data_IF_550937319073
#
_entry.id   IF_550937319073
#
_cell.length_a   1.000
_cell.length_b   1.000
_cell.length_c   1.000
_cell.angle_alpha   90.00
_cell.angle_beta   90.00
_cell.angle_gamma   90.00
#
_symmetry.space_group_name_H-M   'P 1'
#
loop_
_entity.id
_entity.type
_entity.pdbx_description
1 polymer ?
#
# COMPACT_ATOMS: atom_id res chain seq x y z
N UNK A 1 -3.26 -8.50 -15.58
CA UNK A 1 -2.38 -8.34 -14.48
C UNK A 1 -1.69 -7.37 -14.59
N UNK A 2 -0.99 -6.61 -15.57
CA UNK A 2 0.05 -5.12 -15.67
C UNK A 2 -0.62 -4.26 -14.93
N UNK A 3 -2.17 -3.41 -14.36
CA UNK A 3 -2.68 -2.58 -14.19
C UNK A 3 -2.76 -2.85 -12.63
N UNK A 4 -3.07 -4.37 -11.76
CA UNK A 4 -2.80 -4.80 -10.37
C UNK A 4 -1.12 -4.17 -10.28
N UNK A 5 -0.32 -4.49 -10.80
CA UNK A 5 1.23 -4.70 -10.94
C UNK A 5 1.40 -2.86 -10.84
N UNK A 6 0.89 -2.31 -11.50
CA UNK A 6 0.82 -0.90 -11.84
C UNK A 6 0.58 0.02 -10.41
N UNK A 7 -0.41 -0.19 -10.08
CA UNK A 7 -1.29 -0.10 -8.48
C UNK A 7 -0.63 -0.27 -7.60
N UNK A 8 0.06 -1.54 -7.34
CA UNK A 8 1.20 -2.15 -6.53
C UNK A 8 2.19 -1.50 -6.34
N UNK A 9 3.12 -1.80 -7.21
CA UNK A 9 4.39 -1.12 -6.99
C UNK A 9 4.30 0.33 -7.03
N UNK A 10 3.63 1.05 -7.59
CA UNK A 10 3.49 2.51 -7.84
C UNK A 10 3.56 2.70 -9.80
N UNK A 11 3.80 4.37 -10.00
CA UNK A 11 4.04 4.89 -11.39
C UNK A 11 5.69 5.24 -10.99
N UNK A 12 6.74 4.87 -11.68
CA UNK A 12 7.96 5.78 -12.11
C UNK A 12 7.45 6.69 -12.84
N UNK A 13 7.82 8.00 -11.90
CA UNK A 13 7.79 9.46 -12.11
C UNK A 13 9.18 9.69 -12.58
N UNK A 14 9.36 10.19 -13.52
CA UNK A 14 10.80 10.30 -14.17
C UNK A 14 10.92 11.87 -13.69
N UNK A 15 11.45 12.26 -12.82
CA UNK A 15 12.08 13.76 -12.04
C UNK A 15 11.80 14.35 -13.27
N UNK A 16 10.84 15.36 -13.94
CA UNK A 16 11.31 16.46 -14.78
C UNK A 16 12.95 17.56 -14.36
N UNK A 17 13.71 17.30 -15.06
CA UNK A 17 14.56 18.13 -14.04
C UNK A 17 14.17 19.78 -15.30
N UNK A 18 14.21 20.50 -14.08
CA UNK A 18 14.12 21.77 -14.82
C UNK A 18 15.27 22.61 -15.93
N UNK A 19 15.16 22.76 -16.97
CA UNK A 19 15.97 23.05 -17.82
C UNK A 19 17.29 24.38 -17.67
N UNK A 20 16.47 24.87 -16.38
CA UNK A 20 17.04 26.37 -16.16
C UNK A 20 17.94 26.04 -14.63
N UNK A 21 17.80 24.90 -14.33
CA UNK A 21 18.55 24.33 -12.74
C UNK A 21 19.73 24.05 -12.81
N UNK A 22 20.81 24.34 -11.88
CA UNK A 22 21.82 24.27 -12.20
C UNK A 22 22.45 22.76 -11.08
N UNK A 23 21.54 22.57 -10.41
CA UNK A 23 21.32 21.16 -9.79
C UNK A 23 20.29 20.24 -9.75
N UNK A 24 21.17 19.27 -10.50
CA UNK A 24 20.56 17.94 -10.91
C UNK A 24 20.35 17.41 -9.81
N UNK A 25 18.96 17.55 -9.42
CA UNK A 25 18.55 16.38 -8.70
C UNK A 25 18.44 15.00 -9.11
N UNK A 26 19.43 14.29 -9.20
CA UNK A 26 19.45 12.38 -9.55
C UNK A 26 18.17 11.94 -8.47
N UNK A 27 17.08 12.30 -8.40
CA UNK A 27 15.64 11.86 -8.02
C UNK A 27 15.73 10.30 -8.74
N UNK A 28 16.50 9.40 -8.40
CA UNK A 28 16.06 8.38 -8.71
C UNK A 28 14.55 7.95 -9.22
N UNK A 29 13.80 8.13 -10.06
CA UNK A 29 12.34 8.46 -10.08
C UNK A 29 11.43 8.10 -9.11
N UNK A 30 10.70 9.04 -8.15
CA UNK A 30 9.90 8.97 -7.24
C UNK A 30 8.61 8.06 -7.69
N UNK A 31 8.52 7.20 -7.32
CA UNK A 31 7.55 6.18 -7.18
C UNK A 31 6.22 6.56 -6.79
N UNK A 32 5.46 7.40 -6.91
CA UNK A 32 4.41 7.83 -7.07
C UNK A 32 3.16 6.88 -6.62
N UNK A 33 3.09 5.76 -5.81
CA UNK A 33 2.04 5.13 -5.44
C UNK A 33 0.44 5.98 -4.78
N UNK A 34 -0.43 5.21 -5.55
CA UNK A 34 -1.76 5.32 -5.24
C UNK A 34 -2.02 5.23 -3.54
N UNK A 35 -2.63 6.30 -3.01
CA UNK A 35 -3.07 6.05 -1.50
C UNK A 35 -3.76 4.81 -0.91
N UNK A 36 -4.32 4.23 -1.62
CA UNK A 36 -4.75 3.00 -1.69
C UNK A 36 -3.76 1.67 -1.45
N UNK A 37 -3.21 2.01 -2.30
CA UNK A 37 -1.76 0.90 -2.43
C UNK A 37 -1.30 1.00 -1.28
N UNK A 38 -0.47 2.12 -0.40
CA UNK A 38 0.36 2.02 0.42
C UNK A 38 -0.64 2.00 1.57
N UNK A 39 -2.16 2.17 1.62
CA UNK A 39 -2.67 1.73 2.96
C UNK A 39 -2.90 0.10 2.71
N UNK A 40 -2.84 -0.70 1.53
CA UNK A 40 -2.74 -1.90 1.39
C UNK A 40 -1.64 -2.70 1.41
N UNK A 41 -0.50 -1.77 1.69
CA UNK A 41 0.75 -2.29 2.10
C UNK A 41 0.58 -2.61 3.33
N UNK A 42 0.25 -0.72 4.05
CA UNK A 42 0.12 -1.01 5.59
C UNK A 42 -0.54 -2.35 6.26
N UNK A 43 -1.80 -2.42 5.54
CA UNK A 43 -2.52 -3.20 6.00
C UNK A 43 -2.25 -5.12 5.86
N UNK A 44 -1.54 -5.47 4.66
CA UNK A 44 -0.71 -6.45 4.47
C UNK A 44 0.56 -6.67 5.94
N UNK A 45 1.42 -5.75 6.22
CA UNK A 45 2.37 -5.52 7.28
C UNK A 45 1.61 -5.68 8.64
N UNK A 46 0.90 -4.74 8.83
CA UNK A 46 0.08 -5.05 9.91
C UNK A 46 -0.47 -6.18 10.05
N UNK A 47 -1.24 -7.22 8.95
CA UNK A 47 -1.83 -8.57 8.86
C UNK A 47 -0.76 -9.35 9.69
N UNK A 48 0.96 -9.11 8.00
CA UNK A 48 1.29 -10.39 8.65
C UNK A 48 2.14 -10.15 10.21
N UNK A 49 2.50 -8.87 10.73
CA UNK A 49 3.17 -8.84 11.91
C UNK A 49 1.65 -9.33 13.74
N UNK A 50 0.47 -9.21 13.35
CA UNK A 50 -0.38 -9.51 14.23
C UNK A 50 -1.42 -10.71 13.56
N UNK A 51 -1.06 -10.86 12.76
CA UNK A 51 -1.97 -12.46 11.86
C UNK A 51 -3.04 -13.03 13.10
N UNK A 52 -2.48 -13.16 14.57
CA UNK A 52 -3.20 -14.32 15.50
C UNK A 52 -3.92 -13.42 16.07
N UNK A 53 -3.99 -12.26 16.25
CA UNK A 53 -4.76 -11.34 16.92
C UNK A 53 -6.11 -10.75 15.65
N UNK A 54 -6.13 -11.13 14.52
CA UNK A 54 -6.45 -10.73 13.54
C UNK A 54 -7.40 -11.56 13.24
N UNK A 55 -6.90 -12.91 13.31
CA UNK A 55 -7.66 -14.41 13.44
C UNK A 55 -8.79 -14.40 14.53
N UNK A 56 -8.40 -13.73 15.49
CA UNK A 56 -9.11 -14.03 16.90
C UNK A 56 -10.51 -13.02 17.03
N UNK A 57 -9.85 -11.62 16.30
CA UNK A 57 -11.18 -10.58 16.07
C UNK A 57 -11.43 -11.10 14.92
N UNK A 58 -11.85 -11.46 13.70
CA UNK A 58 -12.90 -11.91 12.77
C UNK A 58 -13.56 -13.10 13.39
N UNK A 59 -12.89 -13.91 14.37
CA UNK A 59 -13.67 -15.36 14.67
C UNK A 59 -14.99 -14.74 15.65
N UNK A 60 -14.08 -13.87 16.71
CA UNK A 60 -15.36 -13.60 17.75
C UNK A 60 -16.15 -12.71 16.82
N UNK A 61 -15.96 -11.47 15.34
CA UNK A 61 -16.77 -10.98 15.30
C UNK A 61 -17.82 -11.79 14.45
N UNK A 62 -17.80 -12.93 13.80
CA UNK A 62 -18.72 -13.80 13.43
C UNK A 62 -19.14 -14.55 14.16
N UNK A 63 -18.48 -15.02 15.06
CA UNK A 63 -19.21 -15.94 16.30
C UNK A 63 -20.37 -14.66 16.98
N UNK A 64 -20.03 -13.90 17.31
CA UNK A 64 -21.09 -12.47 17.51
C UNK A 64 -22.54 -12.64 16.75
N UNK A 65 -21.94 -12.29 15.17
CA UNK A 65 -22.70 -11.73 13.94
C UNK A 65 -23.72 -13.89 14.00
N UNK A 66 -23.28 -14.47 13.92
CA UNK A 66 -24.01 -15.80 14.07
C UNK A 66 -24.84 -16.25 15.15
N UNK A 67 -24.45 -16.16 16.46
CA UNK A 67 -24.68 -15.98 17.65
C UNK A 67 -25.97 -14.93 17.97
N UNK A 68 -26.30 -13.48 17.52
CA UNK A 68 -27.04 -12.53 17.32
C UNK A 68 -28.56 -13.15 16.77
N UNK A 69 -28.02 -13.74 15.73
CA UNK A 69 -29.46 -14.80 15.36
C UNK A 69 -30.04 -15.65 15.97
#
# INVERSE_FOLDING_TARGET
MRFLKRWWEGERVLSQNDPNSAVVFMSLGSYRRHWSSRAAHWAIEFYMREWKWTLGAVAAVIGALVLKR
#
